data_IF_171198609516
#
_entry.id   IF_171198609516
#
_cell.length_a   1.000
_cell.length_b   1.000
_cell.length_c   1.000
_cell.angle_alpha   90.00
_cell.angle_beta   90.00
_cell.angle_gamma   90.00
#
_symmetry.space_group_name_H-M   'P 1'
#
loop_
_entity.id
_entity.type
_entity.pdbx_description
1 polymer ?
#
# COMPACT_ATOMS: atom_id res chain seq x y z
N UNK A 1 1.38 3.95 -16.75
CA UNK A 1 1.39 4.03 -15.50
C UNK A 1 3.00 3.17 -15.56
N UNK A 2 4.25 3.92 -15.42
CA UNK A 2 5.40 3.46 -15.06
C UNK A 2 4.62 1.97 -13.55
N UNK A 3 4.80 0.81 -14.22
CA UNK A 3 4.57 -0.14 -12.93
C UNK A 3 5.82 -0.54 -11.88
N UNK A 4 5.50 0.75 -10.82
CA UNK A 4 5.93 0.24 -9.49
C UNK A 4 5.11 -0.82 -9.02
N UNK A 5 5.51 -1.78 -9.67
CA UNK A 5 5.23 -3.16 -9.38
C UNK A 5 6.33 -3.89 -7.83
N UNK A 6 5.98 -3.40 -6.81
CA UNK A 6 6.94 -3.79 -5.55
C UNK A 6 7.99 -4.93 -5.64
N UNK A 7 9.18 -5.11 -5.68
CA UNK A 7 9.98 -6.59 -5.86
C UNK A 7 9.35 -7.39 -4.92
N UNK A 8 8.79 -7.59 -3.92
CA UNK A 8 7.80 -8.48 -3.44
C UNK A 8 7.06 -9.23 -3.85
N UNK A 9 5.90 -8.61 -5.05
CA UNK A 9 4.96 -9.58 -6.13
C UNK A 9 5.96 -10.24 -6.98
N UNK A 10 6.92 -9.82 -7.42
CA UNK A 10 7.51 -11.04 -7.90
C UNK A 10 8.27 -12.53 -6.74
N UNK A 11 7.65 -12.61 -5.57
CA UNK A 11 8.37 -13.74 -5.17
C UNK A 11 7.40 -14.30 -5.16
N UNK A 12 7.94 -15.67 -5.24
CA UNK A 12 6.80 -17.06 -5.12
C UNK A 12 6.18 -17.21 -4.38
N UNK A 13 6.80 -16.55 -3.11
CA UNK A 13 6.01 -16.55 -1.56
C UNK A 13 4.79 -15.51 -1.58
N UNK A 14 4.73 -14.54 -2.09
CA UNK A 14 3.81 -13.40 -2.82
C UNK A 14 2.59 -14.25 -3.03
N UNK A 15 1.41 -13.67 -2.11
CA UNK A 15 0.05 -14.43 -3.10
C UNK A 15 -1.13 -12.42 -3.27
N UNK A 16 -1.22 -12.95 -4.76
CA UNK A 16 -2.04 -11.66 -4.81
C UNK A 16 -3.51 -11.68 -5.16
N UNK A 17 -4.09 -12.01 -3.69
CA UNK A 17 -5.71 -12.59 -3.74
C UNK A 17 -6.37 -11.16 -3.78
N UNK A 18 -7.45 -10.49 -4.22
CA UNK A 18 -8.07 -9.44 -4.32
C UNK A 18 -8.56 -9.01 -2.66
N UNK A 19 -7.96 -8.14 -2.31
CA UNK A 19 -8.05 -7.76 -0.33
C UNK A 19 -7.79 -8.43 0.26
N UNK A 20 -6.89 -9.58 -0.48
CA UNK A 20 -6.08 -10.60 0.73
C UNK A 20 -4.76 -10.80 0.38
N UNK A 21 -4.12 -9.50 0.36
CA UNK A 21 -2.45 -9.87 -0.30
C UNK A 21 -1.76 -10.27 1.34
N UNK A 22 -0.99 -11.72 0.94
CA UNK A 22 -0.70 -11.91 1.93
C UNK A 22 0.81 -12.71 1.38
N UNK A 23 2.16 -13.30 2.50
CA UNK A 23 2.83 -13.78 2.54
C UNK A 23 2.24 -15.20 2.64
N UNK A 24 3.56 -16.18 1.94
CA UNK A 24 2.84 -17.56 2.52
C UNK A 24 4.17 -17.95 3.23
N UNK A 25 3.78 -19.13 4.22
CA UNK A 25 5.09 -19.39 5.39
C UNK A 25 5.77 -19.41 4.89
N UNK A 26 7.19 -19.67 4.98
CA UNK A 26 9.04 -19.59 4.58
C UNK A 26 9.53 -18.39 3.75
N UNK A 27 8.65 -17.30 3.55
CA UNK A 27 9.00 -16.24 3.00
C UNK A 27 10.58 -15.69 3.58
N UNK A 28 11.67 -15.72 2.73
CA UNK A 28 12.52 -14.77 2.95
C UNK A 28 12.32 -13.62 3.46
N UNK A 29 13.63 -13.22 4.78
CA UNK A 29 13.11 -12.27 5.69
C UNK A 29 13.00 -10.68 5.08
N UNK A 30 13.59 -10.65 3.63
CA UNK A 30 13.53 -9.42 3.10
C UNK A 30 12.43 -9.33 1.92
N UNK A 31 12.01 -10.44 2.22
CA UNK A 31 10.58 -9.96 1.02
C UNK A 31 9.68 -9.25 2.07
N UNK A 32 9.49 -10.14 3.45
CA UNK A 32 8.95 -9.66 4.48
C UNK A 32 8.63 -8.51 5.02
N UNK A 33 10.22 -7.97 5.43
CA UNK A 33 10.30 -5.96 5.65
C UNK A 33 9.90 -5.48 4.61
N UNK A 34 10.10 -5.89 3.26
CA UNK A 34 9.46 -4.93 1.69
C UNK A 34 8.53 -4.96 1.81
N UNK A 35 7.44 -5.79 2.65
CA UNK A 35 5.67 -6.45 2.10
C UNK A 35 5.04 -5.37 3.30
N UNK A 36 5.77 -5.63 4.47
CA UNK A 36 5.28 -5.17 5.70
C UNK A 36 5.55 -3.21 5.18
N UNK A 37 7.09 -2.82 4.83
CA UNK A 37 6.63 -1.20 4.77
C UNK A 37 5.93 -0.88 3.48
N UNK A 38 5.51 -1.67 2.71
CA UNK A 38 4.93 -1.36 1.42
C UNK A 38 3.42 -1.30 2.10
N UNK A 39 2.94 -1.99 2.72
CA UNK A 39 1.62 -2.01 3.61
C UNK A 39 1.15 -0.92 4.57
N UNK A 40 2.38 -0.69 5.12
CA UNK A 40 2.93 0.63 5.87
C UNK A 40 2.08 1.84 5.03
N UNK A 41 2.61 1.81 4.20
CA UNK A 41 2.76 3.14 3.27
C UNK A 41 1.63 3.05 2.12
N UNK A 42 0.44 1.59 2.06
CA UNK A 42 -0.24 1.98 1.64
C UNK A 42 -1.35 2.17 3.15
N UNK A 43 -1.12 2.24 3.86
CA UNK A 43 -2.16 2.43 4.99
C UNK A 43 -2.25 3.77 5.63
N UNK A 44 -0.97 4.63 5.05
CA UNK A 44 -1.16 5.48 5.23
C UNK A 44 -1.82 6.70 4.81
N UNK A 45 -3.04 7.12 5.61
CA UNK A 45 -4.33 8.09 5.19
C UNK A 45 -4.39 9.28 4.45
N UNK A 46 -2.83 9.58 4.38
CA UNK A 46 -2.63 11.40 3.78
C UNK A 46 -2.04 11.15 2.57
N UNK A 47 -2.21 10.35 1.73
CA UNK A 47 -2.37 10.07 0.51
C UNK A 47 -3.44 11.08 -0.20
N UNK A 48 -2.91 11.81 -1.25
CA UNK A 48 -3.94 12.96 -1.94
C UNK A 48 -4.67 11.76 -2.57
N UNK A 49 -6.14 11.66 -2.24
CA UNK A 49 -7.73 10.56 -2.44
C UNK A 49 -8.51 10.29 -1.61
N UNK A 50 -7.77 10.03 -0.21
CA UNK A 50 -8.32 9.88 0.95
C UNK A 50 -9.10 10.97 1.35
N UNK A 51 -10.46 10.80 1.90
CA UNK A 51 -11.17 11.52 3.02
C UNK A 51 -10.66 12.61 3.62
N UNK A 52 -9.62 12.35 3.99
CA UNK A 52 -8.71 13.73 4.45
C UNK A 52 -7.56 14.32 4.01
N UNK A 53 -7.26 13.78 2.64
CA UNK A 53 -6.84 14.38 1.74
C UNK A 53 -7.36 15.48 0.49
N UNK A 54 -8.55 15.75 0.91
CA UNK A 54 -9.06 16.70 0.19
C UNK A 54 -9.70 17.36 1.38
N UNK A 55 -8.96 19.02 1.50
CA UNK A 55 -9.79 19.70 2.25
C UNK A 55 -10.23 20.43 1.10
N UNK A 56 -11.39 20.96 1.41
CA UNK A 56 -11.76 21.47 0.59
C UNK A 56 -12.50 23.01 1.54
N UNK A 57 -11.61 23.82 1.31
CA UNK A 57 -11.68 25.29 2.03
C UNK A 57 -12.91 25.58 1.12
N UNK A 58 -14.65 25.65 1.61
CA UNK A 58 -15.38 26.36 1.50
C UNK A 58 -15.75 27.71 2.16
N UNK A 59 -15.72 28.46 1.22
CA UNK A 59 -15.44 29.86 1.76
C UNK A 59 -17.12 30.20 1.67
N UNK A 60 -18.06 29.81 2.53
CA UNK A 60 -19.22 30.79 3.38
C UNK A 60 -19.48 30.82 4.58
N UNK A 61 -18.36 31.57 5.05
CA UNK A 61 -18.85 32.34 6.59
C UNK A 61 -18.00 34.03 5.98
N UNK A 62 -19.44 34.50 5.68
CA UNK A 62 -18.87 35.98 6.15
C UNK A 62 -19.18 36.43 7.50
#
# INVERSE_FOLDING_TARGET
MPEIRPEFTKSPYFVDEPGNWHLKPGAPKEVQDEFESYMNSVKDPQSSGTINGNRIDYPYDK
#
